data_IF_550181548047
#
_entry.id   IF_550181548047
#
_cell.length_a   1.000
_cell.length_b   1.000
_cell.length_c   1.000
_cell.angle_alpha   90.00
_cell.angle_beta   90.00
_cell.angle_gamma   90.00
#
_symmetry.space_group_name_H-M   'P 1'
#
loop_
_entity.id
_entity.type
_entity.pdbx_description
1 polymer ?
#
# COMPACT_ATOMS: atom_id res chain seq x y z
N UNK A 1 -18.03 -58.87 -22.49
CA UNK A 1 -17.93 -57.59 -22.74
C UNK A 1 -16.94 -57.21 -22.57
N UNK A 2 -15.84 -57.33 -23.72
CA UNK A 2 -14.71 -56.85 -23.61
C UNK A 2 -14.46 -55.46 -23.63
N UNK A 3 -14.09 -54.54 -22.89
CA UNK A 3 -14.06 -53.05 -23.56
C UNK A 3 -13.05 -52.70 -24.64
N UNK A 4 -13.01 -52.16 -25.35
CA UNK A 4 -12.84 -51.75 -26.88
C UNK A 4 -10.99 -51.26 -25.95
N UNK A 5 -10.06 -51.84 -26.62
CA UNK A 5 -8.57 -51.90 -26.40
C UNK A 5 -8.18 -49.85 -26.72
N UNK A 6 -8.64 -49.35 -27.43
CA UNK A 6 -9.01 -47.89 -27.87
C UNK A 6 -9.19 -47.43 -26.33
N UNK A 7 -9.89 -47.81 -25.62
CA UNK A 7 -10.27 -46.96 -24.25
C UNK A 7 -8.84 -47.33 -23.20
N UNK A 8 -8.33 -47.94 -23.26
CA UNK A 8 -7.48 -48.57 -22.28
C UNK A 8 -5.86 -48.08 -22.71
N UNK A 9 -5.71 -47.49 -23.91
CA UNK A 9 -4.93 -46.60 -24.66
C UNK A 9 -5.10 -45.07 -24.40
N UNK A 10 -6.26 -44.43 -24.02
CA UNK A 10 -6.95 -43.19 -23.26
C UNK A 10 -6.33 -43.05 -22.12
N UNK A 11 -6.60 -44.47 -21.32
CA UNK A 11 -5.83 -44.52 -20.18
C UNK A 11 -4.50 -44.25 -20.19
N UNK A 12 -3.85 -44.57 -20.45
CA UNK A 12 -2.34 -43.99 -20.49
C UNK A 12 -1.70 -42.81 -21.32
N UNK A 13 -2.29 -42.37 -21.47
CA UNK A 13 -2.17 -40.46 -21.87
C UNK A 13 -2.42 -39.33 -21.03
N UNK A 14 -2.60 -40.51 -19.43
CA UNK A 14 -1.85 -39.35 -18.41
C UNK A 14 -0.48 -39.63 -18.39
N UNK A 15 0.24 -39.31 -18.86
CA UNK A 15 1.49 -38.31 -18.92
C UNK A 15 1.28 -38.62 -17.51
N UNK A 16 2.00 -38.68 -16.16
CA UNK A 16 2.27 -38.08 -14.86
C UNK A 16 3.31 -37.16 -15.10
N UNK A 17 2.82 -35.55 -15.26
CA UNK A 17 4.21 -34.53 -15.30
C UNK A 17 4.59 -34.83 -13.88
N UNK A 18 5.68 -35.26 -14.00
CA UNK A 18 6.43 -35.60 -12.81
C UNK A 18 6.70 -33.64 -12.06
N UNK A 19 6.98 -33.05 -11.05
CA UNK A 19 6.97 -31.97 -10.74
C UNK A 19 8.61 -31.72 -11.21
N UNK A 20 8.83 -30.80 -11.75
CA UNK A 20 10.11 -30.35 -12.13
C UNK A 20 10.59 -29.67 -10.67
N UNK A 21 11.68 -30.46 -9.90
CA UNK A 21 12.28 -29.63 -8.72
C UNK A 21 13.46 -28.60 -9.00
N UNK A 22 13.89 -27.09 -9.15
CA UNK A 22 14.74 -26.52 -9.79
C UNK A 22 15.84 -26.01 -8.25
N UNK A 23 15.33 -26.01 -7.45
CA UNK A 23 15.87 -25.81 -5.52
C UNK A 23 15.31 -26.44 -4.83
N UNK A 24 16.08 -27.01 -4.02
CA UNK A 24 15.61 -28.30 -2.75
C UNK A 24 16.80 -27.72 -1.59
N UNK A 25 16.08 -27.33 -0.80
CA UNK A 25 17.56 -27.41 0.74
C UNK A 25 16.34 -27.51 1.87
N UNK A 26 16.78 -28.20 2.37
CA UNK A 26 16.61 -29.03 3.85
C UNK A 26 17.89 -28.88 4.99
N UNK A 27 18.68 -28.56 4.57
CA UNK A 27 19.66 -28.71 5.44
C UNK A 27 19.85 -29.73 6.59
N UNK A 28 19.84 -30.84 6.13
CA UNK A 28 19.69 -32.48 6.64
C UNK A 28 21.55 -33.24 6.93
N UNK A 29 22.26 -32.56 5.68
CA UNK A 29 23.31 -33.10 5.75
C UNK A 29 24.65 -32.60 6.35
N UNK A 30 24.42 -32.10 7.63
CA UNK A 30 24.99 -31.36 8.56
C UNK A 30 25.72 -30.09 8.03
N UNK A 31 27.38 -30.42 7.99
CA UNK A 31 27.86 -29.05 7.10
C UNK A 31 27.71 -29.05 5.77
N UNK A 32 26.97 -29.78 5.13
CA UNK A 32 27.24 -29.96 3.49
C UNK A 32 26.88 -28.77 2.93
N UNK A 33 25.62 -28.12 3.75
CA UNK A 33 24.84 -26.36 3.36
C UNK A 33 26.18 -25.43 3.13
N UNK A 34 27.71 -25.78 3.73
CA UNK A 34 28.55 -24.54 3.59
C UNK A 34 29.07 -24.73 1.86
N UNK A 35 28.83 -26.16 1.29
CA UNK A 35 30.02 -26.08 0.02
C UNK A 35 28.58 -25.44 -1.11
N UNK A 36 26.99 -25.25 -0.70
CA UNK A 36 25.91 -25.07 -1.77
C UNK A 36 26.27 -23.52 -1.53
N UNK A 37 26.10 -23.10 -0.80
CA UNK A 37 25.36 -21.06 0.08
C UNK A 37 27.03 -20.60 0.15
N UNK A 38 26.66 -19.62 -0.65
CA UNK A 38 28.13 -18.60 -0.66
C UNK A 38 27.72 -17.11 -0.20
N UNK A 39 29.16 -16.97 1.24
CA UNK A 39 28.53 -15.07 1.74
C UNK A 39 29.14 -14.46 0.67
N UNK A 40 28.10 -13.17 0.33
CA UNK A 40 28.69 -12.21 -0.02
C UNK A 40 30.11 -12.03 0.41
N UNK A 41 31.08 -11.32 0.12
CA UNK A 41 32.40 -10.14 0.40
C UNK A 41 32.50 -8.88 0.03
N UNK A 42 30.79 -8.58 -0.28
CA UNK A 42 30.62 -6.90 -0.88
C UNK A 42 30.71 -6.18 0.64
N UNK A 43 30.57 -6.84 1.76
CA UNK A 43 31.14 -5.98 3.11
C UNK A 43 31.61 -6.69 3.88
N UNK A 44 32.71 -6.54 4.92
CA UNK A 44 33.23 -6.69 5.89
C UNK A 44 32.89 -7.37 7.09
N UNK A 45 31.76 -6.51 7.24
CA UNK A 45 30.74 -6.80 8.25
C UNK A 45 29.78 -7.20 8.33
N UNK A 46 28.94 -7.98 6.88
CA UNK A 46 28.49 -9.14 7.04
C UNK A 46 27.87 -10.18 8.79
N UNK A 47 26.93 -10.17 8.88
CA UNK A 47 26.36 -11.16 9.83
C UNK A 47 26.39 -12.78 9.49
N UNK A 48 26.41 -13.33 10.35
CA UNK A 48 27.13 -14.91 10.03
C UNK A 48 26.03 -15.75 10.27
N UNK A 49 25.73 -16.40 9.37
CA UNK A 49 24.20 -17.99 9.56
C UNK A 49 25.22 -18.85 10.42
N UNK A 50 24.16 -19.60 11.27
CA UNK A 50 24.68 -20.67 11.52
C UNK A 50 23.59 -21.87 11.49
N UNK A 51 24.03 -22.85 11.58
CA UNK A 51 23.03 -23.87 11.46
C UNK A 51 22.44 -24.32 12.49
N UNK A 52 21.14 -24.36 12.83
CA UNK A 52 20.50 -24.37 14.06
C UNK A 52 19.24 -25.08 14.53
N UNK A 53 18.21 -25.72 15.28
CA UNK A 53 16.76 -25.81 15.19
C UNK A 53 16.57 -24.69 16.28
N UNK A 54 17.24 -23.91 16.60
CA UNK A 54 16.26 -23.04 17.57
C UNK A 54 16.63 -23.51 19.23
N UNK A 55 15.62 -22.84 20.29
CA UNK A 55 15.63 -23.22 21.46
C UNK A 55 14.69 -24.45 21.66
N UNK A 56 13.97 -24.25 20.49
CA UNK A 56 12.41 -25.18 20.62
C UNK A 56 11.90 -25.52 19.35
N UNK A 57 11.36 -26.83 18.72
CA UNK A 57 11.41 -27.37 17.57
C UNK A 57 10.97 -28.50 17.73
N UNK A 58 10.22 -29.03 16.91
CA UNK A 58 9.38 -30.71 16.62
C UNK A 58 10.45 -31.37 16.60
N UNK A 59 11.36 -31.77 15.68
CA UNK A 59 12.21 -32.27 15.35
C UNK A 59 13.86 -31.83 15.15
N UNK A 60 14.48 -31.97 16.36
CA UNK A 60 16.13 -31.75 16.12
C UNK A 60 16.58 -31.77 15.42
N UNK A 61 16.72 -32.78 14.34
CA UNK A 61 17.52 -32.67 12.94
C UNK A 61 16.63 -32.54 11.64
N UNK A 62 15.46 -32.59 11.62
CA UNK A 62 14.93 -31.98 10.81
C UNK A 62 14.38 -30.65 10.66
N UNK A 63 14.39 -29.57 11.66
CA UNK A 63 13.90 -28.66 11.54
C UNK A 63 15.31 -27.53 12.16
N UNK A 64 16.46 -28.43 11.86
CA UNK A 64 17.65 -27.26 11.35
C UNK A 64 17.57 -26.99 10.35
N UNK A 65 18.12 -25.11 10.70
CA UNK A 65 18.38 -24.32 9.29
C UNK A 65 18.66 -23.53 9.45
N UNK A 66 19.26 -22.27 8.50
CA UNK A 66 19.82 -21.09 8.41
C UNK A 66 19.71 -20.06 9.56
N UNK A 67 20.31 -20.05 11.02
CA UNK A 67 20.01 -19.33 11.78
C UNK A 67 20.55 -17.78 11.60
N UNK A 68 20.49 -16.49 11.95
CA UNK A 68 21.10 -15.47 12.36
C UNK A 68 21.10 -15.31 13.15
N UNK A 69 22.95 -15.27 13.64
CA UNK A 69 23.61 -15.28 15.03
C UNK A 69 23.67 -13.64 15.24
N UNK A 70 23.92 -12.83 14.28
CA UNK A 70 24.77 -11.54 15.36
C UNK A 70 23.63 -10.60 14.86
N UNK A 71 22.74 -9.54 15.98
CA UNK A 71 21.94 -8.33 15.71
C UNK A 71 22.24 -7.54 15.25
N UNK A 72 21.42 -6.57 14.85
CA UNK A 72 21.84 -5.40 14.07
C UNK A 72 22.87 -5.14 12.74
N UNK A 73 22.97 -6.89 12.26
CA UNK A 73 23.49 -6.94 11.16
C UNK A 73 22.81 -7.33 9.68
N UNK A 74 23.41 -6.59 8.21
CA UNK A 74 22.81 -7.29 7.10
C UNK A 74 23.40 -8.33 6.79
N UNK A 75 22.45 -9.25 6.07
CA UNK A 75 23.07 -10.63 6.07
C UNK A 75 22.57 -10.97 4.31
N UNK A 76 24.18 -11.82 3.66
CA UNK A 76 24.17 -12.14 2.57
C UNK A 76 24.57 -13.25 2.08
N UNK A 77 23.71 -14.02 1.94
CA UNK A 77 24.00 -15.38 1.59
C UNK A 77 23.29 -15.77 0.39
N UNK A 78 23.94 -16.67 -0.43
CA UNK A 78 23.04 -17.05 -1.86
C UNK A 78 23.40 -18.77 -1.88
N UNK A 79 22.88 -19.28 -2.72
CA UNK A 79 22.63 -20.55 -3.44
C UNK A 79 22.59 -20.43 -4.61
N UNK A 80 23.42 -20.98 -5.65
CA UNK A 80 22.80 -21.53 -7.20
C UNK A 80 22.24 -22.27 -7.21
N UNK A 81 21.55 -22.26 -8.12
CA UNK A 81 21.08 -24.11 -8.67
C UNK A 81 20.73 -24.13 -10.55
N UNK A 82 20.16 -24.95 -11.37
CA UNK A 82 20.45 -25.04 -12.81
C UNK A 82 19.80 -23.79 -12.97
N UNK A 83 20.10 -22.72 -13.96
CA UNK A 83 19.50 -21.47 -14.63
C UNK A 83 17.76 -22.29 -15.10
N UNK A 84 16.75 -21.34 -15.11
CA UNK A 84 15.59 -22.01 -15.75
C UNK A 84 14.60 -20.47 -16.06
N UNK A 85 13.62 -20.65 -16.86
CA UNK A 85 12.36 -19.81 -17.37
C UNK A 85 11.29 -20.68 -16.69
N UNK A 86 10.39 -19.72 -15.77
CA UNK A 86 9.19 -19.99 -16.08
C UNK A 86 8.03 -19.47 -17.07
N UNK A 87 8.93 -19.06 -18.75
CA UNK A 87 7.97 -19.06 -19.36
C UNK A 87 7.00 -20.37 -19.59
N UNK A 88 5.89 -19.76 -19.85
CA UNK A 88 4.44 -20.52 -20.20
C UNK A 88 4.49 -21.92 -18.60
N UNK A 89 5.11 -21.85 -18.29
CA UNK A 89 4.94 -22.66 -16.70
C UNK A 89 4.99 -22.27 -15.21
N UNK A 90 4.27 -22.46 -14.17
CA UNK A 90 4.10 -22.28 -13.29
C UNK A 90 4.99 -21.95 -12.26
N UNK A 91 5.54 -20.90 -11.82
CA UNK A 91 6.80 -20.73 -10.74
C UNK A 91 5.93 -20.73 -9.27
N UNK A 92 6.32 -21.58 -8.37
CA UNK A 92 6.45 -22.01 -6.83
C UNK A 92 7.33 -21.61 -6.52
N UNK A 93 7.52 -20.60 -5.30
CA UNK A 93 8.44 -20.59 -4.41
C UNK A 93 8.05 -20.30 -2.84
N UNK A 94 8.64 -21.59 -2.28
CA UNK A 94 8.18 -21.89 -1.16
C UNK A 94 9.22 -22.48 -0.05
N UNK A 95 9.01 -21.75 1.47
CA UNK A 95 10.10 -21.70 2.17
C UNK A 95 9.44 -21.68 3.58
N UNK A 96 10.30 -21.54 4.85
CA UNK A 96 9.86 -21.36 5.96
C UNK A 96 10.72 -20.55 6.92
N UNK A 97 9.73 -19.47 7.80
CA UNK A 97 10.86 -18.51 8.10
C UNK A 97 10.42 -18.82 10.19
N UNK A 98 11.10 -18.73 10.72
CA UNK A 98 11.17 -18.65 12.27
C UNK A 98 11.40 -17.44 13.03
N UNK A 99 10.81 -16.63 13.37
CA UNK A 99 11.47 -15.67 14.46
C UNK A 99 11.57 -15.94 15.92
N UNK A 100 12.06 -16.93 16.39
CA UNK A 100 12.66 -17.67 17.77
C UNK A 100 12.54 -16.54 18.38
N UNK A 101 13.25 -15.23 18.39
CA UNK A 101 13.87 -14.00 19.30
C UNK A 101 13.03 -13.00 19.21
N UNK A 102 11.62 -13.07 19.17
CA UNK A 102 10.94 -12.05 19.19
C UNK A 102 11.11 -10.96 18.44
N UNK A 103 11.15 -10.92 17.23
CA UNK A 103 11.92 -9.57 16.41
C UNK A 103 11.44 -8.65 16.22
N UNK A 104 12.10 -7.38 16.46
CA UNK A 104 11.56 -6.24 16.36
C UNK A 104 11.27 -5.44 15.18
N UNK A 105 12.38 -5.81 14.52
CA UNK A 105 12.73 -4.81 13.13
C UNK A 105 13.60 -6.09 12.55
N UNK A 106 13.33 -6.93 11.14
CA UNK A 106 14.13 -7.68 10.35
C UNK A 106 13.38 -8.06 9.24
N UNK A 107 14.13 -8.33 7.76
CA UNK A 107 13.40 -8.96 7.17
C UNK A 107 13.77 -10.30 6.95
N UNK A 108 12.84 -11.45 6.84
CA UNK A 108 12.63 -12.54 6.68
C UNK A 108 12.69 -13.27 4.90
N UNK A 109 12.60 -12.31 4.30
CA UNK A 109 12.33 -12.37 2.72
C UNK A 109 13.13 -12.91 2.00
N UNK A 110 13.26 -13.58 0.88
CA UNK A 110 14.09 -14.31 -0.49
C UNK A 110 14.27 -13.29 -1.58
N UNK A 111 15.27 -13.49 -2.15
CA UNK A 111 15.44 -12.94 -3.25
C UNK A 111 15.93 -13.82 -4.40
N UNK A 112 14.67 -13.80 -5.47
CA UNK A 112 15.35 -14.66 -6.85
C UNK A 112 16.07 -14.04 -7.57
N UNK A 113 17.27 -13.96 -7.99
CA UNK A 113 18.34 -13.39 -8.91
C UNK A 113 18.36 -13.84 -10.51
N UNK A 114 18.79 -12.93 -11.25
CA UNK A 114 19.10 -14.02 -12.38
C UNK A 114 20.80 -14.64 -12.53
N UNK A 115 20.66 -15.30 -13.67
CA UNK A 115 22.04 -16.07 -13.88
C UNK A 115 23.14 -15.30 -13.37
N UNK A 116 23.08 -13.83 -14.02
CA UNK A 116 24.02 -12.81 -13.67
C UNK A 116 24.75 -12.63 -12.80
N UNK A 117 24.23 -12.99 -11.63
CA UNK A 117 24.17 -12.51 -10.57
C UNK A 117 26.00 -13.37 -9.54
N UNK A 118 26.43 -12.25 -9.28
CA UNK A 118 27.89 -12.20 -8.59
C UNK A 118 27.90 -12.58 -7.34
N UNK A 119 27.79 -13.99 -7.18
CA UNK A 119 27.65 -14.55 -5.66
C UNK A 119 28.86 -13.58 -4.64
N UNK A 120 29.52 -13.24 -5.20
CA UNK A 120 30.36 -12.81 -3.85
C UNK A 120 30.53 -10.97 -3.38
N UNK A 121 29.53 -10.58 -4.52
CA UNK A 121 29.19 -9.20 -4.45
C UNK A 121 28.37 -8.94 -4.24
N UNK A 122 27.17 -9.79 -3.96
CA UNK A 122 25.71 -9.59 -3.46
C UNK A 122 25.01 -8.88 -2.48
N UNK A 123 24.58 -7.81 -2.41
CA UNK A 123 23.97 -6.60 -2.28
C UNK A 123 22.92 -6.38 -2.21
N UNK A 124 22.41 -5.40 -1.35
CA UNK A 124 20.74 -4.64 -1.15
C UNK A 124 20.12 -4.70 -2.26
N UNK A 125 21.45 -3.76 -3.32
CA UNK A 125 20.90 -3.06 -4.55
C UNK A 125 20.89 -3.81 -5.68
N UNK A 126 21.89 -5.57 -5.33
CA UNK A 126 21.58 -6.21 -6.69
C UNK A 126 20.81 -6.52 -7.17
N UNK A 127 20.63 -6.35 -8.65
CA UNK A 127 19.11 -6.86 -9.64
C UNK A 127 19.11 -8.26 -8.98
N UNK A 128 17.14 -8.33 -9.00
CA UNK A 128 16.88 -9.68 -8.62
C UNK A 128 15.38 -9.22 -9.31
N UNK A 129 14.92 -10.81 -10.08
CA UNK A 129 13.59 -10.63 -10.35
C UNK A 129 12.38 -10.65 -9.72
N UNK A 130 12.61 -11.58 -8.55
CA UNK A 130 11.29 -11.21 -7.70
C UNK A 130 12.20 -11.59 -6.29
N UNK A 131 11.63 -10.29 -5.24
CA UNK A 131 12.09 -10.49 -3.53
C UNK A 131 9.97 -10.97 -2.99
N UNK A 132 10.61 -11.91 -2.38
CA UNK A 132 8.87 -12.52 -1.48
C UNK A 132 9.42 -12.63 -0.82
N UNK A 133 8.22 -12.41 1.11
CA UNK A 133 8.75 -13.22 2.34
C UNK A 133 8.25 -11.87 3.58
N UNK A 134 8.14 -12.34 4.50
CA UNK A 134 7.86 -11.03 5.51
C UNK A 134 8.86 -10.46 5.98
N UNK A 135 8.23 -8.92 6.03
CA UNK A 135 9.06 -7.63 6.89
C UNK A 135 8.57 -6.92 7.78
N UNK A 136 9.27 -7.12 8.94
CA UNK A 136 8.60 -6.98 10.10
C UNK A 136 10.15 -5.61 10.52
N UNK A 137 9.37 -4.27 10.83
CA UNK A 137 9.87 -3.40 11.63
C UNK A 137 9.01 -2.30 12.22
N UNK A 138 9.02 -2.69 13.67
CA UNK A 138 7.79 -2.36 14.79
C UNK A 138 6.36 -2.59 14.23
N UNK A 139 5.78 -1.84 15.20
CA UNK A 139 4.14 -1.58 14.84
C UNK A 139 3.32 -1.47 13.43
N UNK A 140 4.17 -0.57 12.75
CA UNK A 140 3.51 0.19 11.38
C UNK A 140 3.90 -0.96 10.29
N UNK A 141 5.35 -2.04 10.51
CA UNK A 141 5.62 -2.53 9.05
C UNK A 141 5.40 -4.14 9.59
N UNK A 142 4.48 -4.74 8.97
CA UNK A 142 4.11 -6.44 9.68
C UNK A 142 3.68 -6.49 7.94
N UNK A 143 4.38 -6.63 6.88
CA UNK A 143 4.01 -7.24 5.80
C UNK A 143 4.83 -7.99 4.98
N UNK A 144 3.80 -9.09 3.97
CA UNK A 144 4.91 -9.41 3.06
C UNK A 144 4.52 -9.19 2.08
N UNK A 145 6.12 -8.88 1.60
CA UNK A 145 6.50 -7.91 0.12
C UNK A 145 6.51 -9.09 -0.62
N UNK A 146 5.81 -8.82 -1.80
CA UNK A 146 5.50 -9.48 -3.14
C UNK A 146 6.87 -8.67 -4.28
N UNK A 147 7.41 -8.30 -4.71
CA UNK A 147 8.17 -7.20 -5.81
C UNK A 147 8.56 -8.10 -6.68
N UNK A 148 8.16 -7.85 -8.08
CA UNK A 148 8.80 -7.86 -9.14
C UNK A 148 9.82 -6.94 -9.76
N UNK A 149 10.54 -7.26 -10.70
CA UNK A 149 11.31 -6.68 -11.48
C UNK A 149 10.67 -6.83 -12.93
N UNK A 150 10.02 -5.16 -12.90
CA UNK A 150 9.64 -5.43 -14.69
C UNK A 150 10.25 -4.00 -14.82
N UNK A 151 10.88 -3.61 -15.86
CA UNK A 151 11.36 -2.13 -17.05
C UNK A 151 12.21 -1.96 -16.17
N UNK A 152 13.33 -3.01 -15.24
CA UNK A 152 14.47 -2.31 -14.23
C UNK A 152 13.92 -1.33 -13.28
N UNK A 153 12.50 -1.41 -13.04
CA UNK A 153 11.78 -1.16 -11.70
C UNK A 153 11.55 -1.89 -10.87
N UNK A 154 11.85 -2.20 -9.44
CA UNK A 154 10.59 -2.85 -8.69
C UNK A 154 9.75 -2.66 -8.32
N UNK A 155 8.83 -3.02 -8.75
CA UNK A 155 7.48 -3.08 -8.30
C UNK A 155 6.77 -3.57 -7.17
N UNK A 156 6.24 -2.91 -6.31
CA UNK A 156 5.87 -3.53 -4.98
C UNK A 156 4.22 -3.82 -5.60
N UNK A 157 3.61 -5.04 -5.04
CA UNK A 157 2.40 -5.22 -4.24
C UNK A 157 1.61 -4.16 -3.92
N UNK A 158 0.65 -3.87 -4.65
CA UNK A 158 -0.29 -2.66 -3.91
C UNK A 158 -1.13 -2.99 -2.35
N UNK A 159 -1.80 -4.56 -2.50
CA UNK A 159 -2.25 -5.25 -1.51
C UNK A 159 -1.10 -5.52 -0.48
N UNK A 160 -1.71 -4.80 0.94
CA UNK A 160 -1.07 -5.07 2.38
C UNK A 160 -1.59 -6.72 2.36
N UNK A 161 -0.52 -7.33 2.59
CA UNK A 161 -0.64 -8.69 2.87
C UNK A 161 0.23 -9.07 4.52
N UNK A 162 -0.78 -8.96 5.85
CA UNK A 162 0.08 -9.17 6.49
C UNK A 162 0.56 -10.16 7.18
N UNK A 163 1.95 -9.98 7.71
CA UNK A 163 2.72 -11.11 7.67
C UNK A 163 2.74 -12.17 8.98
N UNK A 164 2.81 -13.30 9.68
CA UNK A 164 2.97 -13.51 10.96
C UNK A 164 3.98 -13.12 11.61
N UNK A 165 4.11 -12.76 13.16
CA UNK A 165 4.39 -11.81 14.29
C UNK A 165 4.91 -12.65 15.19
N UNK A 166 4.67 -13.87 15.62
CA UNK A 166 4.80 -15.05 16.47
C UNK A 166 6.03 -15.75 16.47
N UNK A 167 6.75 -16.44 17.27
CA UNK A 167 7.40 -17.25 18.02
C UNK A 167 7.96 -18.56 16.90
N UNK A 168 6.50 -18.63 16.11
CA UNK A 168 6.64 -20.12 15.40
C UNK A 168 7.17 -20.25 13.98
N UNK A 169 7.11 -20.98 13.52
CA UNK A 169 7.61 -21.47 12.35
C UNK A 169 6.51 -21.49 11.44
N UNK A 170 6.75 -20.48 10.43
CA UNK A 170 5.40 -20.03 9.48
C UNK A 170 6.07 -20.72 7.67
N UNK A 171 4.71 -20.95 6.98
CA UNK A 171 5.05 -21.47 5.66
C UNK A 171 4.93 -20.50 4.50
N UNK A 172 5.79 -19.93 4.07
CA UNK A 172 5.28 -18.73 2.88
C UNK A 172 5.61 -19.82 1.59
N UNK A 173 4.24 -19.20 1.16
CA UNK A 173 4.41 -19.73 -0.57
C UNK A 173 4.00 -19.08 -1.37
N UNK A 174 4.46 -18.43 -2.53
CA UNK A 174 4.30 -17.30 -3.91
C UNK A 174 4.09 -18.64 -4.94
N UNK A 175 2.99 -18.21 -5.63
CA UNK A 175 2.47 -19.12 -6.64
C UNK A 175 2.61 -18.72 -8.16
N UNK A 176 2.65 -18.58 -8.69
CA UNK A 176 3.18 -17.18 -10.09
C UNK A 176 2.69 -18.18 -11.36
N UNK A 177 1.14 -17.83 -12.10
CA UNK A 177 0.92 -18.81 -12.93
C UNK A 177 1.05 -17.84 -14.35
N UNK A 178 1.29 -18.89 -15.03
CA UNK A 178 1.08 -18.52 -16.92
C UNK A 178 0.23 -17.76 -17.40
N UNK A 179 -1.15 -17.48 -16.80
CA UNK A 179 -2.00 -17.00 -17.14
C UNK A 179 -1.97 -15.31 -16.36
N UNK A 180 -1.00 -15.00 -15.60
CA UNK A 180 -1.07 -13.74 -15.15
C UNK A 180 -1.35 -13.31 -14.03
N UNK A 181 -1.53 -14.89 -13.55
CA UNK A 181 -2.44 -14.72 -12.27
C UNK A 181 -1.04 -15.33 -10.93
N UNK A 182 -1.60 -14.93 -9.58
CA UNK A 182 -0.70 -15.09 -8.54
C UNK A 182 -1.38 -15.27 -7.32
N UNK A 183 -1.08 -15.66 -6.48
CA UNK A 183 -1.18 -16.68 -5.06
C UNK A 183 -0.48 -16.62 -4.42
N UNK A 184 -0.83 -16.21 -3.01
CA UNK A 184 0.25 -16.53 -1.78
C UNK A 184 -0.54 -16.96 -0.73
N UNK A 185 0.27 -18.09 -0.23
CA UNK A 185 -0.43 -18.56 0.85
C UNK A 185 0.96 -18.61 1.83
N UNK A 186 0.01 -18.90 3.35
CA UNK A 186 0.69 -18.37 4.69
C UNK A 186 0.16 -19.60 5.44
N UNK A 187 0.92 -20.96 6.08
CA UNK A 187 0.94 -21.96 6.57
C UNK A 187 0.06 -22.96 5.63
N UNK A 188 0.07 -23.09 4.10
CA UNK A 188 -0.76 -23.83 2.85
C UNK A 188 -2.14 -23.14 3.66
N UNK A 189 -2.72 -21.90 4.02
CA UNK A 189 -3.92 -21.50 3.63
C UNK A 189 -3.76 -20.22 2.70
N UNK A 190 -4.78 -20.59 1.78
CA UNK A 190 -4.64 -18.90 1.17
C UNK A 190 -4.80 -17.75 1.49
N UNK A 191 -3.85 -16.67 1.38
CA UNK A 191 -4.18 -15.52 2.22
C UNK A 191 -4.51 -14.19 1.36
N UNK A 192 -4.02 -14.35 -0.07
CA UNK A 192 -4.12 -13.79 -1.00
C UNK A 192 -3.95 -14.04 -2.12
N UNK A 193 -4.81 -14.04 -3.52
CA UNK A 193 -4.80 -14.06 -4.85
C UNK A 193 -5.41 -13.14 -5.63
N UNK A 194 -4.67 -13.02 -6.98
CA UNK A 194 -5.00 -11.89 -8.04
C UNK A 194 -4.22 -12.20 -9.03
N UNK A 195 -4.48 -10.79 -10.22
CA UNK A 195 -4.20 -10.97 -11.28
C UNK A 195 -2.47 -9.78 -10.87
N UNK A 196 -1.71 -9.98 -11.25
CA UNK A 196 -0.56 -9.23 -11.92
C UNK A 196 -0.76 -8.12 -12.38
N UNK A 197 -1.53 -8.12 -13.25
CA UNK A 197 -1.84 -6.08 -13.75
C UNK A 197 -3.19 -6.01 -13.15
N UNK A 198 -3.22 -5.90 -11.53
CA UNK A 198 -4.59 -5.70 -11.41
C UNK A 198 -3.62 -5.38 -9.88
N UNK A 199 -3.02 -5.98 -9.65
CA UNK A 199 -1.94 -5.86 -8.10
C UNK A 199 -0.80 -5.26 -7.58
N UNK A 200 0.02 -4.75 -9.08
CA UNK A 200 0.84 -4.19 -9.62
C UNK A 200 0.91 -2.83 -10.68
N UNK A 201 1.28 -1.96 -10.35
CA UNK A 201 1.49 -0.90 -11.08
C UNK A 201 2.68 -0.78 -12.57
N UNK A 202 2.57 -2.10 -12.95
CA UNK A 202 3.48 -2.16 -14.21
C UNK A 202 3.13 -1.47 -15.45
N UNK A 203 2.00 -0.78 -15.43
CA UNK A 203 1.41 -0.39 -16.28
C UNK A 203 1.36 0.90 -16.62
N UNK A 204 0.77 1.66 -17.06
CA UNK A 204 0.84 3.36 -17.17
C UNK A 204 -0.67 3.05 -16.67
N UNK A 205 -1.63 3.87 -16.07
CA UNK A 205 -3.15 4.24 -15.73
C UNK A 205 -3.42 4.05 -16.99
N UNK A 206 -4.79 2.73 -17.05
CA UNK A 206 -5.49 2.32 -18.40
C UNK A 206 -6.23 4.16 -18.49
N UNK A 207 -6.73 4.55 -17.60
CA UNK A 207 -7.45 6.28 -18.00
C UNK A 207 -6.30 7.12 -17.15
N UNK A 208 -6.59 8.17 -17.90
CA UNK A 208 -6.04 9.12 -18.10
C UNK A 208 -7.08 10.46 -17.73
N UNK A 209 -6.60 11.43 -17.12
CA UNK A 209 -7.43 12.75 -17.07
C UNK A 209 -7.65 13.09 -18.59
N UNK A 210 -8.28 13.55 -19.35
CA UNK A 210 -8.28 14.06 -20.92
C UNK A 210 -7.40 15.26 -20.88
N UNK A 211 -6.01 15.91 -21.12
CA UNK A 211 -5.30 16.78 -21.18
C UNK A 211 -6.36 18.07 -22.01
N UNK A 212 -6.80 17.99 -22.67
CA UNK A 212 -7.61 18.68 -23.28
C UNK A 212 -8.78 19.06 -22.37
N UNK A 213 -9.48 18.46 -21.49
CA UNK A 213 -10.23 19.12 -20.76
C UNK A 213 -10.56 20.27 -19.73
N UNK A 214 -10.93 21.12 -20.27
CA UNK A 214 -10.66 22.04 -19.39
C UNK A 214 -12.14 22.70 -18.96
N UNK A 215 -12.11 22.87 -17.58
CA UNK A 215 -13.40 24.06 -16.68
C UNK A 215 -14.68 24.29 -18.00
N UNK A 216 -15.16 24.62 -17.89
CA UNK A 216 -16.35 25.91 -19.02
C UNK A 216 -16.02 27.21 -18.62
N UNK A 217 -15.83 28.15 -18.82
CA UNK A 217 -15.75 29.64 -19.01
C UNK A 217 -16.67 30.17 -18.04
N UNK A 218 -18.26 29.48 -18.06
CA UNK A 218 -19.42 29.67 -17.03
C UNK A 218 -19.54 28.56 -16.05
N UNK A 219 -18.79 28.27 -15.30
CA UNK A 219 -19.07 27.24 -14.49
C UNK A 219 -19.19 27.81 -13.27
N UNK A 220 -20.07 27.90 -12.63
CA UNK A 220 -20.04 27.97 -10.84
C UNK A 220 -19.66 27.48 -9.76
N UNK A 221 -18.63 27.91 -9.26
CA UNK A 221 -18.31 27.07 -7.76
C UNK A 221 -18.55 27.66 -6.75
N UNK A 222 -19.37 28.55 -6.90
CA UNK A 222 -19.97 29.22 -5.67
C UNK A 222 -21.31 28.89 -4.97
N UNK A 223 -21.03 28.39 -3.69
CA UNK A 223 -21.80 28.06 -2.82
C UNK A 223 -22.98 28.14 -2.71
N UNK A 224 -22.73 29.18 -2.77
CA UNK A 224 -23.50 30.66 -1.96
C UNK A 224 -23.35 31.85 -3.01
N UNK A 225 -25.22 32.62 -3.34
CA UNK A 225 -24.82 33.73 -4.11
C UNK A 225 -26.33 34.68 -3.06
N UNK A 226 -25.65 35.65 -3.34
CA UNK A 226 -26.51 36.56 -2.84
C UNK A 226 -27.81 36.76 -3.23
N UNK A 227 -29.19 37.05 -2.33
CA UNK A 227 -30.31 36.78 -3.31
C UNK A 227 -30.64 37.99 -3.79
N UNK A 228 -31.01 37.84 -5.28
CA UNK A 228 -31.00 38.71 -6.27
C UNK A 228 -32.40 39.33 -6.03
N UNK A 229 -33.35 38.67 -5.23
CA UNK A 229 -34.98 39.70 -4.74
C UNK A 229 -34.62 40.49 -3.15
N UNK A 230 -33.39 40.38 -2.72
CA UNK A 230 -33.09 41.05 -1.67
C UNK A 230 -32.49 42.39 -2.07
N UNK A 231 -33.29 43.39 -1.37
CA UNK A 231 -33.17 45.07 -1.74
C UNK A 231 -33.39 45.29 -0.25
N UNK A 232 -32.02 45.87 -0.03
CA UNK A 232 -31.98 46.63 1.47
C UNK A 232 -32.89 47.93 1.80
N UNK A 233 -34.09 47.74 2.12
CA UNK A 233 -35.89 48.30 2.81
C UNK A 233 -34.79 49.47 3.14
N UNK A 234 -36.06 51.08 2.73
CA UNK A 234 -35.55 52.40 3.02
C UNK A 234 -35.07 52.14 4.29
N UNK A 235 -35.65 51.21 5.72
CA UNK A 235 -35.99 51.36 6.70
C UNK A 235 -34.70 50.92 7.36
N UNK A 236 -33.70 50.23 6.69
CA UNK A 236 -32.37 49.78 7.39
C UNK A 236 -31.22 50.78 8.08
N UNK A 237 -31.40 51.84 7.58
CA UNK A 237 -30.40 53.04 8.05
C UNK A 237 -30.96 53.88 9.08
N UNK A 238 -31.18 53.11 10.29
CA UNK A 238 -31.67 53.48 11.83
C UNK A 238 -30.31 54.06 12.31
N UNK A 239 -30.26 55.09 13.03
CA UNK A 239 -28.75 55.43 13.76
C UNK A 239 -29.10 54.18 15.22
N UNK A 240 -27.82 53.47 15.29
CA UNK A 240 -27.27 53.18 16.12
C UNK A 240 -27.69 53.27 17.46
N UNK A 241 -27.68 54.27 17.95
CA UNK A 241 -27.85 55.21 18.94
C UNK A 241 -29.11 56.42 19.00
N UNK A 242 -30.32 56.15 19.97
CA UNK A 242 -31.02 57.10 20.17
C UNK A 242 -31.65 57.43 21.36
N UNK A 243 -32.29 58.97 21.44
CA UNK A 243 -32.15 59.54 22.88
C UNK A 243 -33.15 58.76 23.74
N UNK A 244 -32.74 58.41 24.55
CA UNK A 244 -33.70 57.45 25.70
C UNK A 244 -35.00 58.43 25.93
N UNK A 245 -36.51 57.75 25.43
CA UNK A 245 -37.56 58.30 25.27
C UNK A 245 -38.20 58.19 27.08
N UNK A 246 -37.50 57.32 27.86
CA UNK A 246 -38.22 57.48 28.86
C UNK A 246 -37.18 58.23 30.12
N UNK A 247 -36.33 58.71 29.75
CA UNK A 247 -35.25 59.57 30.56
C UNK A 247 -36.18 60.45 31.24
N UNK A 248 -36.57 60.64 32.10
CA UNK A 248 -36.80 62.15 32.93
C UNK A 248 -35.93 62.98 33.45
N UNK A 249 -36.20 64.39 33.19
CA UNK A 249 -35.03 65.33 33.69
C UNK A 249 -35.54 65.32 35.34
N UNK A 250 -34.16 65.02 36.09
CA UNK A 250 -33.93 65.11 37.41
C UNK A 250 -34.47 66.50 37.99
N UNK A 251 -35.14 65.92 39.41
CA UNK A 251 -35.64 67.35 39.87
C UNK A 251 -34.87 68.53 40.19
N UNK A 252 -33.76 68.29 40.65
CA UNK A 252 -32.47 69.01 41.06
C UNK A 252 -31.84 69.20 39.99
N UNK A 253 -32.09 69.13 38.60
CA UNK A 253 -31.20 69.88 37.57
C UNK A 253 -31.90 71.71 37.42
N UNK A 254 -30.67 72.69 37.55
CA UNK A 254 -30.71 73.85 37.60
C UNK A 254 -30.56 74.24 36.01
N UNK A 255 -31.87 75.31 34.86
CA UNK A 255 -30.89 75.45 33.56
C UNK A 255 -30.17 76.46 33.72
N UNK A 256 -29.95 77.14 34.55
CA UNK A 256 -29.09 78.82 34.93
C UNK A 256 -27.80 78.38 34.91
N UNK A 257 -27.42 76.94 35.26
CA UNK A 257 -26.21 76.85 36.35
C UNK A 257 -25.29 75.68 35.15
N UNK A 258 -26.31 74.37 34.94
CA UNK A 258 -26.02 73.17 34.29
C UNK A 258 -26.42 73.29 33.04
N UNK A 259 -26.65 74.07 32.47
CA UNK A 259 -27.51 74.22 31.01
C UNK A 259 -28.51 73.40 30.50
N UNK A 260 -29.07 73.12 29.19
CA UNK A 260 -30.62 72.96 28.42
C UNK A 260 -30.13 71.06 28.71
N UNK A 261 -31.22 70.31 29.32
CA UNK A 261 -30.86 68.97 30.06
C UNK A 261 -31.13 68.29 28.68
N UNK A 262 -29.80 66.92 27.93
CA UNK A 262 -30.16 66.51 27.14
C UNK A 262 -30.08 64.55 27.43
N UNK A 263 -31.09 63.91 27.13
CA UNK A 263 -31.37 62.57 27.74
C UNK A 263 -30.52 61.65 27.45
N UNK A 264 -29.87 60.65 27.89
CA UNK A 264 -28.58 59.71 27.66
C UNK A 264 -29.35 59.11 26.10
N UNK A 265 -28.04 58.87 25.85
CA UNK A 265 -28.38 58.01 24.77
C UNK A 265 -28.33 56.33 24.44
N UNK A 266 -29.12 55.74 23.89
CA UNK A 266 -29.61 54.29 24.17
C UNK A 266 -29.30 53.92 22.98
N UNK A 267 -28.70 52.47 22.87
CA UNK A 267 -28.58 51.75 21.84
C UNK A 267 -30.38 51.52 21.12
N UNK A 268 -30.29 51.64 19.80
CA UNK A 268 -31.65 51.79 18.99
C UNK A 268 -32.46 50.03 18.95
N UNK A 269 -33.32 49.71 19.35
CA UNK A 269 -33.29 48.16 19.24
C UNK A 269 -33.94 48.08 18.05
N UNK A 270 -34.44 48.77 17.06
CA UNK A 270 -34.66 48.78 16.18
C UNK A 270 -33.40 48.37 14.83
N UNK A 271 -32.18 48.87 15.42
CA UNK A 271 -31.00 48.47 14.84
C UNK A 271 -30.79 47.65 14.53
N UNK A 272 -30.32 46.83 12.67
CA UNK A 272 -29.77 45.72 12.67
C UNK A 272 -28.29 45.98 11.79
N UNK A 273 -27.76 44.78 12.68
CA UNK A 273 -26.08 45.16 11.78
C UNK A 273 -26.23 44.05 10.32
N UNK A 274 -25.32 44.97 9.57
CA UNK A 274 -24.86 44.61 8.52
C UNK A 274 -24.75 42.46 7.91
N UNK A 275 -24.59 41.74 9.20
CA UNK A 275 -24.52 40.40 9.11
C UNK A 275 -25.46 39.55 8.43
N UNK A 276 -27.05 40.56 8.38
CA UNK A 276 -28.47 39.80 8.27
C UNK A 276 -28.61 39.81 6.62
N UNK A 277 -27.66 39.93 5.66
CA UNK A 277 -27.80 39.69 4.14
C UNK A 277 -27.97 37.82 3.93
N UNK A 278 -29.16 37.87 3.45
CA UNK A 278 -29.45 35.87 3.38
C UNK A 278 -28.33 35.84 2.06
N UNK A 279 -27.83 35.24 2.71
CA UNK A 279 -26.63 34.14 1.17
C UNK A 279 -28.08 32.71 1.16
N UNK A 280 -28.45 32.65 0.20
CA UNK A 280 -29.00 31.44 -0.75
C UNK A 280 -28.30 30.66 -1.04
N UNK A 281 -28.29 29.42 -0.97
CA UNK A 281 -27.92 28.29 -1.49
C UNK A 281 -27.51 28.60 -2.94
N UNK A 282 -26.72 28.14 -3.86
CA UNK A 282 -26.69 28.29 -5.67
C UNK A 282 -27.48 26.79 -5.67
N UNK A 283 -28.51 27.24 -6.27
CA UNK A 283 -29.36 25.85 -6.50
C UNK A 283 -28.86 25.62 -8.26
N UNK A 284 -27.55 26.42 -8.82
CA UNK A 284 -26.86 26.27 -10.28
C UNK A 284 -25.19 25.89 -9.68
N UNK A 285 -25.41 25.70 -8.15
CA UNK A 285 -23.32 25.19 -8.16
C UNK A 285 -23.24 23.99 -8.78
N UNK A 286 -21.95 23.91 -9.75
CA UNK A 286 -21.73 23.12 -10.46
C UNK A 286 -21.09 21.96 -10.02
N UNK A 287 -21.91 20.70 -9.36
CA UNK A 287 -21.35 19.94 -8.98
C UNK A 287 -19.78 19.20 -9.41
N UNK A 288 -18.70 19.25 -8.40
CA UNK A 288 -17.16 18.79 -8.38
C UNK A 288 -17.34 18.29 -9.72
N UNK A 289 -16.44 18.64 -10.70
CA UNK A 289 -16.26 17.76 -11.90
C UNK A 289 -15.69 16.42 -12.27
N UNK A 290 -16.75 15.33 -12.61
CA UNK A 290 -16.35 14.17 -12.85
C UNK A 290 -15.32 13.98 -14.07
N UNK A 291 -13.98 14.20 -13.88
CA UNK A 291 -12.80 14.05 -14.76
C UNK A 291 -13.61 12.85 -16.05
N UNK A 292 -13.51 13.48 -17.28
CA UNK A 292 -13.51 12.67 -18.06
C UNK A 292 -12.29 12.29 -18.33
N UNK A 293 -12.31 10.96 -18.37
CA UNK A 293 -11.36 10.06 -18.46
C UNK A 293 -11.05 8.88 -19.60
N UNK A 294 -9.92 8.95 -20.72
CA UNK A 294 -9.73 8.35 -21.63
C UNK A 294 -9.55 7.61 -21.19
N UNK A 295 -9.63 6.17 -21.85
CA UNK A 295 -9.17 4.88 -22.28
C UNK A 295 -8.09 4.90 -23.30
N UNK A 296 -6.80 4.33 -22.45
CA UNK A 296 -5.96 4.06 -23.40
C UNK A 296 -5.32 2.53 -23.47
N UNK A 297 -5.79 1.57 -24.38
CA UNK A 297 -5.50 0.76 -24.47
C UNK A 297 -3.86 0.28 -24.59
N UNK A 298 -3.52 -0.27 -22.95
CA UNK A 298 -2.37 -0.54 -23.00
C UNK A 298 -2.21 -2.44 -23.01
N UNK A 299 -1.35 -2.59 -23.87
CA UNK A 299 -0.66 -3.78 -24.29
C UNK A 299 -0.52 -4.60 -22.62
N UNK A 300 -1.11 -5.66 -22.04
CA UNK A 300 -0.49 -6.10 -20.63
C UNK A 300 1.03 -6.26 -20.36
N UNK A 301 1.96 -6.75 -19.92
CA UNK A 301 2.87 -6.72 -18.96
C UNK A 301 3.59 -7.76 -20.24
N UNK A 302 4.85 -7.80 -20.76
CA UNK A 302 5.43 -9.07 -21.97
C UNK A 302 5.84 -10.01 -20.94
N UNK A 303 5.58 -11.06 -21.23
CA UNK A 303 6.06 -12.49 -19.83
C UNK A 303 7.54 -12.44 -20.62
N UNK A 304 8.41 -12.38 -21.19
CA UNK A 304 9.77 -12.17 -21.00
C UNK A 304 10.62 -11.49 -20.22
N UNK A 305 9.48 -10.66 -19.33
CA UNK A 305 10.27 -9.12 -18.91
C UNK A 305 9.93 -9.45 -17.32
N UNK A 306 9.28 -10.80 -16.81
CA UNK A 306 9.14 -10.68 -15.35
C UNK A 306 9.23 -12.53 -15.04
#
# INVERSE_FOLDING_TARGET
MLLPVPLLLCLLGLAAAEPVVYLKEQFLDGDGWTNRWIESKHKTDFGKFVLSAGKFYGDLDKDKGLQTSQDARFYALSTRFEPFSNKDQTLVVQFTVKHEQNIDCGGGYVKLFPDSLEQTDMHGDSEYNIMFGPDICGPGTKKVHVIFNYKGKNVLINKDIRCKDDEFTHLYTLIVRPDNTYEVKIDNSQVESGSLEDDWDFLPPKKIKDPDASKPEDWDERAKIDDPTDSKPEDWDKPEHIPDPDAKKPEDWDEEMDGEWEPPVIQNPEYKDDEDDKEDEDEDEDDKEEDEEEDEAAAGPSKDEL
#
